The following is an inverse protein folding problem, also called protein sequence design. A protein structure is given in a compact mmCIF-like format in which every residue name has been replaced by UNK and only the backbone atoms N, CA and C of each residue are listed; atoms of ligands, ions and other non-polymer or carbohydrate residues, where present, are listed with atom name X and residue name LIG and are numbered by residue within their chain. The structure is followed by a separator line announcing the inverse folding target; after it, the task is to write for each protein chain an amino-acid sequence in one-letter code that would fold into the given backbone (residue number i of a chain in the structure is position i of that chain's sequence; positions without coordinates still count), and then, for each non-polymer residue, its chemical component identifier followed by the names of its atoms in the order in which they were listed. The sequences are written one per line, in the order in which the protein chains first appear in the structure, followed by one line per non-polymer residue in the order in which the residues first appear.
data_IF_636038101241
#
_entry.id   IF_636038101241
#
_cell.length_a   1.000
_cell.length_b   1.000
_cell.length_c   1.000
_cell.angle_alpha   90.00
_cell.angle_beta   90.00
_cell.angle_gamma   90.00
#
_symmetry.space_group_name_H-M   'P 1'
#
loop_
_entity.id
_entity.type
_entity.pdbx_description
1 polymer ?
#
# COMPACT_ATOMS: atom_id res chain seq x y z
N UNK A 1 -5.04 -26.72 28.89
CA UNK A 1 -4.60 -24.96 28.99
C UNK A 1 -3.92 -24.75 28.40
N UNK A 2 -4.95 -24.24 26.99
CA UNK A 2 -4.82 -23.74 26.43
C UNK A 2 -5.57 -21.94 26.07
N UNK A 3 -6.70 -21.74 26.37
CA UNK A 3 -7.79 -20.99 25.96
C UNK A 3 -7.25 -19.36 26.46
N UNK A 4 -6.06 -19.23 27.13
CA UNK A 4 -5.74 -17.73 27.54
C UNK A 4 -5.70 -16.90 26.33
N UNK A 5 -5.54 -16.76 24.83
CA UNK A 5 -5.27 -15.93 24.25
C UNK A 5 -6.16 -16.33 23.15
N UNK A 6 -7.26 -15.16 22.75
CA UNK A 6 -8.11 -15.11 21.36
C UNK A 6 -7.04 -15.05 20.05
N UNK A 7 -7.80 -15.94 19.17
CA UNK A 7 -6.90 -16.36 18.04
C UNK A 7 -6.79 -15.22 17.52
N UNK A 8 -5.53 -14.89 16.39
CA UNK A 8 -5.39 -13.48 15.99
C UNK A 8 -6.06 -13.35 14.72
N UNK A 9 -6.63 -12.15 14.86
CA UNK A 9 -7.86 -11.66 13.51
C UNK A 9 -7.50 -11.90 12.34
N UNK A 10 -8.27 -12.26 11.36
CA UNK A 10 -8.33 -12.24 10.28
C UNK A 10 -7.50 -10.73 9.48
N UNK A 11 -6.60 -10.98 8.83
CA UNK A 11 -6.05 -9.50 8.15
C UNK A 11 -7.47 -9.29 7.06
N UNK A 12 -7.45 -7.96 7.21
CA UNK A 12 -8.87 -6.90 6.80
C UNK A 12 -8.84 -7.15 5.33
N UNK A 13 -7.89 -7.46 5.04
CA UNK A 13 -8.01 -7.22 3.07
C UNK A 13 -6.86 -8.87 2.88
N UNK A 14 -6.84 -8.98 1.67
CA UNK A 14 -5.78 -9.69 0.63
C UNK A 14 -4.12 -8.93 0.44
N UNK A 15 -4.54 -7.18 0.44
CA UNK A 15 -3.10 -6.38 0.80
C UNK A 15 -2.65 -6.71 1.80
N UNK A 16 -3.04 -6.92 3.33
CA UNK A 16 -2.91 -7.10 4.47
C UNK A 16 -1.76 -8.65 4.90
N UNK A 17 -1.97 -9.35 3.72
CA UNK A 17 -0.97 -10.37 4.11
C UNK A 17 0.13 -10.00 3.76
N UNK A 18 1.16 -9.30 4.28
CA UNK A 18 2.28 -9.12 3.95
C UNK A 18 3.19 -10.08 3.83
N UNK A 19 4.20 -9.87 2.58
CA UNK A 19 5.21 -11.32 2.21
C UNK A 19 6.64 -10.60 2.53
N UNK A 20 7.74 -11.50 2.46
CA UNK A 20 9.78 -10.74 2.33
C UNK A 20 9.10 -10.44 1.34
N UNK A 21 9.82 -8.66 0.99
CA UNK A 21 10.28 -8.81 -0.49
C UNK A 21 11.36 -9.21 -1.10
N UNK A 22 12.46 -9.90 -0.24
CA UNK A 22 13.91 -10.59 -0.60
C UNK A 22 14.17 -11.47 -0.09
N UNK A 23 14.75 -12.61 -0.36
CA UNK A 23 15.64 -13.16 0.70
C UNK A 23 16.98 -12.51 1.74
N UNK A 24 17.16 -11.50 0.49
CA UNK A 24 18.44 -10.44 1.62
C UNK A 24 17.82 -8.91 1.82
N UNK A 25 16.28 -8.90 1.76
CA UNK A 25 15.60 -7.65 2.42
C UNK A 25 14.50 -8.04 3.70
N UNK A 26 15.36 -7.28 4.75
CA UNK A 26 14.67 -7.70 5.98
C UNK A 26 12.86 -6.25 6.17
N UNK A 27 12.30 -6.46 5.06
CA UNK A 27 10.82 -5.54 5.11
C UNK A 27 10.07 -7.03 4.34
N UNK A 28 8.85 -6.30 5.47
CA UNK A 28 7.55 -6.92 4.82
C UNK A 28 6.45 -6.49 4.25
N UNK A 29 6.08 -6.32 3.00
CA UNK A 29 5.69 -5.66 1.83
C UNK A 29 4.08 -6.15 1.68
N UNK A 30 2.63 -5.73 1.51
CA UNK A 30 1.79 -5.97 0.52
C UNK A 30 2.11 -6.72 -0.58
N UNK A 31 1.56 -7.73 -0.97
CA UNK A 31 1.84 -8.85 -2.30
C UNK A 31 1.38 -7.77 -3.60
N UNK A 32 0.81 -6.43 -3.64
CA UNK A 32 0.80 -5.94 -4.72
C UNK A 32 1.22 -3.93 -4.48
N UNK A 33 2.34 -3.65 -4.84
CA UNK A 33 3.10 -2.21 -4.48
C UNK A 33 1.27 -1.12 -5.66
N UNK A 34 2.06 -0.17 -4.97
CA UNK A 34 1.15 1.25 -5.62
C UNK A 34 2.13 1.86 -6.34
N UNK A 35 2.21 1.69 -7.35
CA UNK A 35 2.80 2.97 -8.54
C UNK A 35 2.25 4.56 -8.17
N UNK A 36 3.16 5.19 -7.89
CA UNK A 36 3.25 6.72 -7.34
C UNK A 36 3.12 7.57 -9.04
N UNK A 37 3.16 6.83 -9.84
CA UNK A 37 3.62 7.99 -11.38
C UNK A 37 2.28 9.28 -11.62
N UNK A 38 1.12 8.73 -11.58
CA UNK A 38 -0.13 9.59 -11.38
C UNK A 38 -0.66 10.38 -10.66
N UNK A 39 0.34 10.43 -9.03
CA UNK A 39 0.09 11.07 -7.50
C UNK A 39 0.20 12.31 -7.83
N UNK A 40 -0.48 13.49 -7.54
CA UNK A 40 -0.04 14.79 -7.69
C UNK A 40 -0.36 14.83 -9.15
N UNK A 41 0.18 16.33 -9.39
CA UNK A 41 -0.49 17.59 -11.04
C UNK A 41 0.40 17.67 -11.57
N UNK A 42 2.13 16.51 -11.25
CA UNK A 42 2.63 17.66 -12.21
C UNK A 42 2.52 16.78 -14.00
N UNK A 43 2.01 15.34 -13.60
CA UNK A 43 1.99 14.70 -15.08
C UNK A 43 0.60 14.61 -16.09
N UNK A 44 0.04 15.55 -15.03
CA UNK A 44 -1.73 15.62 -15.61
C UNK A 44 -1.97 15.38 -16.81
N UNK A 45 -1.00 16.25 -18.36
CA UNK A 45 -1.21 16.06 -19.37
C UNK A 45 -0.82 14.87 -20.34
N UNK A 46 -0.19 13.78 -19.56
CA UNK A 46 -0.14 12.49 -19.97
C UNK A 46 -0.57 11.61 -19.49
N UNK A 47 -0.98 11.19 -17.82
CA UNK A 47 -1.21 10.67 -17.02
C UNK A 47 -2.83 10.98 -16.73
N UNK A 48 -3.48 12.00 -16.57
CA UNK A 48 -4.95 11.87 -16.50
C UNK A 48 -4.91 12.80 -15.02
N UNK A 49 -6.14 13.47 -14.41
CA UNK A 49 -5.97 14.80 -13.61
C UNK A 49 -6.00 13.53 -12.33
N UNK A 50 -5.17 14.26 -10.71
CA UNK A 50 -4.88 13.75 -9.77
C UNK A 50 -4.62 14.92 -9.18
N UNK A 51 -5.46 15.46 -8.32
CA UNK A 51 -5.28 16.87 -7.15
C UNK A 51 -4.33 16.45 -6.07
N UNK A 52 -4.46 16.91 -5.08
CA UNK A 52 -4.11 16.83 -4.19
C UNK A 52 -5.05 15.98 -2.95
N UNK A 53 -6.44 16.25 -2.87
CA UNK A 53 -7.59 15.70 -2.22
C UNK A 53 -7.61 14.35 -2.79
N UNK A 54 -7.60 14.07 -4.38
CA UNK A 54 -7.80 12.81 -4.54
C UNK A 54 -6.63 11.72 -4.54
N UNK A 55 -6.02 12.47 -4.85
CA UNK A 55 -4.32 11.71 -4.48
C UNK A 55 -4.25 11.12 -2.85
N UNK A 56 -4.34 12.07 -2.24
CA UNK A 56 -4.82 11.64 -0.79
C UNK A 56 -5.90 10.42 -0.83
N UNK A 57 -6.91 10.76 -1.07
CA UNK A 57 -8.19 10.03 -1.00
C UNK A 57 -7.91 8.59 -1.69
N UNK A 58 -7.11 8.01 -2.74
CA UNK A 58 -6.35 6.98 -3.02
C UNK A 58 -5.14 6.13 -1.52
N UNK A 59 -4.05 6.96 -1.47
CA UNK A 59 -3.75 6.84 -0.38
C UNK A 59 -4.30 6.34 0.76
N UNK A 60 -4.90 6.90 0.75
CA UNK A 60 -6.04 6.82 2.36
C UNK A 60 -6.36 5.12 2.29
N UNK A 61 -7.22 5.04 1.23
CA UNK A 61 -7.93 3.77 0.55
C UNK A 61 -6.88 2.71 0.76
N UNK A 62 -5.62 2.58 0.29
CA UNK A 62 -4.71 1.77 -0.40
C UNK A 62 -4.09 1.44 1.32
N UNK A 63 -3.93 2.40 1.84
CA UNK A 63 -3.36 2.18 3.56
C UNK A 63 -4.64 0.90 4.38
N UNK A 64 -6.00 1.82 4.75
CA UNK A 64 -6.94 1.34 5.27
C UNK A 64 -6.66 0.20 4.26
N UNK A 65 -7.12 -0.49 3.17
CA UNK A 65 -6.97 -1.82 2.94
C UNK A 65 -5.88 -2.95 3.64
N UNK A 66 -4.47 -1.73 4.16
CA UNK A 66 -3.34 -2.79 3.93
C UNK A 66 -2.58 -3.06 3.52
N UNK A 67 -1.91 -1.69 2.66
CA UNK A 67 -1.13 -1.29 1.63
C UNK A 67 -0.09 -0.89 2.18
N UNK A 68 1.60 -1.07 2.13
CA UNK A 68 2.53 -0.69 2.83
C UNK A 68 3.58 -0.51 2.00
N UNK A 69 3.36 -0.86 0.62
CA UNK A 69 4.32 -0.72 -0.57
C UNK A 69 4.05 0.55 -1.66
N UNK A 70 4.67 1.35 -1.63
CA UNK A 70 4.50 2.18 -2.60
C UNK A 70 6.10 3.08 -3.75
N UNK A 71 5.79 2.57 -4.68
CA UNK A 71 6.68 2.96 -5.70
C UNK A 71 7.10 4.29 -6.21
N UNK A 72 7.86 4.81 -6.12
CA UNK A 72 7.92 6.35 -6.80
C UNK A 72 9.46 6.62 -6.92
N UNK A 73 9.52 8.16 -7.71
CA UNK A 73 10.69 8.11 -8.50
C UNK A 73 10.82 9.96 -8.27
N UNK A 74 12.08 10.50 -8.70
CA UNK A 74 12.21 12.07 -8.76
C UNK A 74 12.14 12.85 -9.74
N UNK A 75 11.57 12.43 -10.71
CA UNK A 75 10.89 12.93 -12.48
C UNK A 75 10.36 13.93 -12.20
#
# INVERSE_FOLDING_TARGET
MSDMMPPVPKPKSRLARYRVLSPHASIHVSPIQLGGMSIGDKWQKFMGSMDKPSSFKLLDAFYEAGGNFIDTSNN
#
